data_IF_527354208834
#
_entry.id   IF_527354208834
#
_cell.length_a   1.000
_cell.length_b   1.000
_cell.length_c   1.000
_cell.angle_alpha   90.00
_cell.angle_beta   90.00
_cell.angle_gamma   90.00
#
_symmetry.space_group_name_H-M   'P 1'
#
loop_
_entity.id
_entity.type
_entity.pdbx_description
1 polymer ?
#
# COMPACT_ATOMS: atom_id res chain seq x y z
N UNK A 1 5.14 -0.24 -5.90
CA UNK A 1 5.48 -0.04 -4.34
C UNK A 1 6.22 1.35 -3.71
N UNK A 2 7.46 1.26 -4.22
CA UNK A 2 8.04 2.18 -4.15
C UNK A 2 7.38 3.66 -4.35
N UNK A 3 6.42 3.86 -5.84
CA UNK A 3 5.79 5.49 -6.33
C UNK A 3 4.69 5.08 -4.53
N UNK A 4 4.04 4.05 -5.08
CA UNK A 4 2.54 3.81 -4.15
C UNK A 4 3.11 4.42 -2.90
N UNK A 5 4.24 3.88 -1.95
CA UNK A 5 5.15 4.46 -0.91
C UNK A 5 5.20 6.00 -0.78
N UNK A 6 5.60 6.24 -1.59
CA UNK A 6 5.92 7.58 -2.04
C UNK A 6 4.85 8.54 -1.92
N UNK A 7 4.18 8.03 -2.78
CA UNK A 7 2.43 8.98 -2.85
C UNK A 7 1.68 8.95 -1.74
N UNK A 8 1.81 7.51 -0.83
CA UNK A 8 0.90 7.57 0.16
C UNK A 8 1.39 8.83 1.68
N UNK A 9 2.95 8.45 1.44
CA UNK A 9 3.83 9.61 2.25
C UNK A 9 3.26 11.40 2.05
N UNK A 10 3.50 11.73 0.58
CA UNK A 10 2.98 13.14 0.10
C UNK A 10 1.38 13.14 1.01
N UNK A 11 0.39 12.15 0.61
CA UNK A 11 -0.85 12.21 0.88
C UNK A 11 -1.07 12.66 2.15
N UNK A 12 -0.17 12.11 3.14
CA UNK A 12 -0.29 12.25 4.62
C UNK A 12 0.29 13.74 5.13
N UNK A 13 1.07 14.63 4.37
CA UNK A 13 1.46 16.02 4.87
C UNK A 13 -0.03 16.49 4.87
N UNK A 14 -1.08 16.67 4.01
CA UNK A 14 -1.96 16.97 3.94
C UNK A 14 -3.66 16.72 4.33
N UNK A 15 -3.62 15.49 4.23
CA UNK A 15 -4.39 14.45 4.68
C UNK A 15 -5.04 13.78 5.97
N UNK A 16 -5.71 13.85 6.90
CA UNK A 16 -5.75 12.67 7.99
C UNK A 16 -5.34 11.57 7.55
N UNK A 17 -4.59 11.30 8.50
CA UNK A 17 -4.21 9.61 8.29
C UNK A 17 -5.15 8.37 7.88
N UNK A 18 -6.11 8.79 8.56
CA UNK A 18 -7.37 7.38 8.51
C UNK A 18 -7.96 7.83 7.22
N UNK A 19 -8.42 9.13 6.45
CA UNK A 19 -8.88 9.23 5.25
C UNK A 19 -7.52 8.82 4.11
N UNK A 20 -6.77 9.08 4.54
CA UNK A 20 -5.67 8.68 3.52
C UNK A 20 -5.63 7.02 3.38
N UNK A 21 -5.06 6.59 4.44
CA UNK A 21 -5.52 4.82 4.30
C UNK A 21 -6.81 4.33 3.54
N UNK A 22 -8.10 5.03 3.89
CA UNK A 22 -9.29 4.76 3.55
C UNK A 22 -9.18 4.45 2.17
N UNK A 23 -8.55 5.46 1.29
CA UNK A 23 -8.79 5.69 0.29
C UNK A 23 -7.71 4.82 -0.87
N UNK A 24 -6.15 4.75 -0.13
CA UNK A 24 -5.08 4.34 -0.33
C UNK A 24 -6.30 2.11 -0.65
N UNK A 25 -6.70 1.84 0.32
CA UNK A 25 -7.13 0.84 0.54
C UNK A 25 -8.30 0.61 -0.47
N UNK A 26 -8.71 1.68 -1.04
CA UNK A 26 -9.61 1.37 -2.34
C UNK A 26 -8.93 0.54 -3.18
N UNK A 27 -8.06 0.51 -3.34
CA UNK A 27 -7.13 0.07 -4.33
C UNK A 27 -7.40 -1.33 -4.84
N UNK A 28 -7.05 -2.35 -3.22
CA UNK A 28 -7.14 -3.99 -2.87
C UNK A 28 -8.48 -4.25 -3.35
N UNK A 29 -9.29 -3.17 -2.40
CA UNK A 29 -11.04 -3.18 -2.73
C UNK A 29 -11.43 -3.40 -4.35
N UNK A 30 -10.82 -2.81 -5.02
CA UNK A 30 -11.40 -2.19 -6.82
C UNK A 30 -10.95 -3.83 -7.31
N UNK A 31 -9.69 -4.41 -7.05
CA UNK A 31 -9.46 -5.29 -7.37
C UNK A 31 -10.52 -6.69 -6.84
N UNK A 32 -10.33 -6.91 -5.83
CA UNK A 32 -11.41 -7.52 -5.00
C UNK A 32 -13.08 -7.85 -5.45
N UNK A 33 -13.65 -6.32 -6.25
CA UNK A 33 -14.59 -6.10 -6.71
C UNK A 33 -14.97 -7.07 -8.21
N UNK A 34 -13.58 -6.31 -9.28
CA UNK A 34 -13.45 -6.68 -10.46
C UNK A 34 -13.45 -7.96 -10.70
N UNK A 35 -12.42 -8.69 -9.72
CA UNK A 35 -12.29 -10.37 -9.28
C UNK A 35 -13.05 -11.27 -9.30
N UNK A 36 -14.38 -10.78 -8.34
CA UNK A 36 -15.55 -11.09 -7.51
C UNK A 36 -16.06 -12.05 -8.42
N UNK A 37 -16.52 -13.23 -8.64
CA UNK A 37 -17.63 -14.61 -9.42
C UNK A 37 -19.05 -14.89 -8.76
N UNK A 38 -19.03 -14.74 -7.27
CA UNK A 38 -19.85 -15.29 -6.33
C UNK A 38 -20.14 -14.32 -5.34
N UNK A 39 -21.62 -14.53 -5.30
CA UNK A 39 -22.09 -13.98 -4.59
C UNK A 39 -21.90 -13.16 -3.26
N UNK A 40 -20.87 -15.07 -2.44
CA UNK A 40 -21.04 -14.59 -1.54
C UNK A 40 -19.25 -13.62 -1.22
N UNK A 41 -18.64 -13.22 -2.27
CA UNK A 41 -16.97 -12.52 -2.10
C UNK A 41 -18.42 -10.85 -1.67
N UNK A 42 -19.49 -10.80 -2.70
CA UNK A 42 -19.43 -9.22 -2.35
C UNK A 42 -20.18 -9.26 -1.15
N UNK A 43 -20.47 -9.63 -0.18
CA UNK A 43 -20.69 -9.99 0.70
C UNK A 43 -19.48 -9.68 1.86
N UNK A 44 -18.44 -10.15 1.48
CA UNK A 44 -17.07 -9.95 2.52
C UNK A 44 -17.12 -8.59 1.86
N UNK A 45 -16.91 -8.27 0.30
CA UNK A 45 -16.24 -6.85 -0.05
C UNK A 45 -17.44 -5.93 0.65
N UNK A 46 -18.73 -5.76 0.79
CA UNK A 46 -19.32 -4.81 1.53
C UNK A 46 -18.79 -4.89 3.16
N UNK A 47 -18.92 -5.82 3.77
CA UNK A 47 -18.34 -6.08 5.28
C UNK A 47 -16.61 -5.12 5.51
N UNK A 48 -15.90 -5.51 4.07
CA UNK A 48 -14.72 -4.31 4.16
C UNK A 48 -15.32 -3.15 3.98
N UNK A 49 -15.74 -2.66 2.90
CA UNK A 49 -16.40 -1.22 2.69
C UNK A 49 -17.09 -0.79 4.11
N UNK A 50 -17.61 -1.12 4.79
CA UNK A 50 -18.38 -1.32 6.15
C UNK A 50 -17.26 -1.05 7.21
N UNK A 51 -16.31 -1.79 7.27
CA UNK A 51 -15.31 -1.29 7.93
C UNK A 51 -14.60 0.08 8.10
N UNK A 52 -14.14 0.23 6.51
CA UNK A 52 -13.39 1.20 6.17
C UNK A 52 -14.17 2.61 6.45
N UNK A 53 -15.47 1.95 5.97
CA UNK A 53 -16.06 3.96 6.27
C UNK A 53 -16.54 4.13 8.14
N UNK A 54 -16.41 2.90 9.23
CA UNK A 54 -16.37 3.20 10.26
C UNK A 54 -15.24 3.68 10.66
N UNK A 55 -14.00 3.13 9.91
CA UNK A 55 -12.66 4.38 10.11
C UNK A 55 -12.50 5.41 9.96
N UNK A 56 -13.35 6.14 8.62
CA UNK A 56 -13.71 7.07 8.53
C UNK A 56 -14.01 8.44 9.90
N UNK A 57 -13.04 9.52 9.81
CA UNK A 57 -13.19 10.00 10.85
C UNK A 57 -15.02 10.85 10.39
N UNK A 58 -15.61 10.95 11.56
CA UNK A 58 -16.62 11.44 11.59
C UNK A 58 -16.68 12.64 11.53
N UNK A 59 -15.60 13.34 12.50
CA UNK A 59 -15.54 14.78 12.60
C UNK A 59 -15.10 15.93 11.41
N UNK A 60 -15.52 15.49 10.22
CA UNK A 60 -14.99 16.33 8.86
C UNK A 60 -15.54 17.20 8.42
N UNK A 61 -16.64 17.60 9.04
CA UNK A 61 -17.33 18.90 8.84
C UNK A 61 -16.52 19.99 8.90
N UNK A 62 -16.04 20.50 8.18
CA UNK A 62 -15.76 21.69 7.41
C UNK A 62 -14.03 21.91 7.46
N UNK A 63 -13.41 20.57 7.02
CA UNK A 63 -12.29 21.22 6.46
C UNK A 63 -12.18 20.75 5.24
N UNK A 64 -11.73 21.78 4.15
CA UNK A 64 -11.48 21.59 2.50
C UNK A 64 -10.37 20.67 2.56
N UNK A 65 -10.60 19.30 2.27
CA UNK A 65 -9.71 17.98 1.82
C UNK A 65 -8.98 19.05 0.56
N UNK A 66 -7.32 18.97 0.84
CA UNK A 66 -7.15 19.66 -0.16
C UNK A 66 -6.70 18.09 -1.64
N UNK A 67 -7.25 18.92 -2.47
CA UNK A 67 -7.18 18.13 -3.91
C UNK A 67 -6.30 17.39 -4.20
N UNK A 68 -4.89 18.20 -3.79
CA UNK A 68 -3.72 17.49 -3.84
C UNK A 68 -3.11 16.15 -3.33
N UNK A 69 -3.82 16.31 -1.93
CA UNK A 69 -3.27 15.41 -1.12
C UNK A 69 -4.14 14.04 -1.55
N UNK A 70 -5.40 14.38 -2.12
CA UNK A 70 -6.31 12.79 -2.31
C UNK A 70 -5.85 12.24 -3.62
N UNK A 71 -5.12 13.33 -4.79
CA UNK A 71 -4.90 12.98 -5.54
C UNK A 71 -3.20 11.77 -5.59
N UNK A 72 -2.70 12.29 -4.49
CA UNK A 72 -1.83 11.33 -4.07
C UNK A 72 -2.25 9.93 -3.92
N UNK A 73 -2.97 9.85 -2.56
CA UNK A 73 -3.92 8.82 -1.98
C UNK A 73 -4.46 7.84 -3.22
N UNK A 74 -5.00 8.70 -4.25
CA UNK A 74 -5.94 7.71 -5.24
C UNK A 74 -4.53 7.41 -5.92
N UNK A 75 -3.51 7.59 -6.26
CA UNK A 75 -2.61 7.09 -6.88
C UNK A 75 -1.70 5.99 -6.14
N UNK A 76 -1.37 6.45 -4.96
CA UNK A 76 -1.24 5.04 -4.24
C UNK A 76 -1.93 4.01 -4.51
N UNK A 77 -3.64 4.20 -4.03
CA UNK A 77 -4.30 3.12 -4.27
C UNK A 77 -4.27 2.59 -6.06
N UNK A 78 -3.93 3.22 -6.83
CA UNK A 78 -3.99 2.71 -8.31
C UNK A 78 -3.15 1.65 -8.43
N UNK A 79 -1.22 2.22 -7.80
CA UNK A 79 -0.18 1.84 -7.84
C UNK A 79 -0.68 0.18 -6.83
N UNK A 80 -1.34 -0.20 -5.93
CA UNK A 80 -1.32 -1.06 -4.91
C UNK A 80 -2.29 -1.94 -5.83
N UNK A 81 -3.34 -1.42 -6.41
CA UNK A 81 -4.12 -1.87 -7.37
C UNK A 81 -2.97 -2.93 -8.21
N UNK A 82 -2.22 -2.62 -9.11
CA UNK A 82 -1.42 -2.50 -10.08
C UNK A 82 -0.51 -3.55 -9.51
N UNK A 83 0.05 -3.10 -7.98
CA UNK A 83 0.76 -5.04 -7.78
C UNK A 83 0.45 -6.02 -7.64
N UNK A 84 -0.91 -5.90 -7.00
CA UNK A 84 -1.65 -7.14 -6.69
C UNK A 84 -2.20 -7.67 -8.33
N UNK A 85 -2.44 -7.19 -9.07
CA UNK A 85 -2.88 -7.46 -10.58
C UNK A 85 -1.91 -8.10 -10.98
N UNK A 86 -0.42 -7.38 -11.58
CA UNK A 86 0.96 -8.03 -12.00
C UNK A 86 1.56 -9.06 -10.93
N UNK A 87 1.91 -8.42 -10.02
CA UNK A 87 2.60 -9.61 -9.04
C UNK A 87 1.93 -10.94 -8.93
N UNK A 88 0.31 -11.21 -9.11
CA UNK A 88 -0.43 -12.15 -9.58
C UNK A 88 0.19 -13.27 -10.69
N UNK A 89 0.33 -12.12 -11.61
CA UNK A 89 1.18 -12.33 -13.20
C UNK A 89 2.45 -12.87 -12.74
N UNK A 90 3.06 -12.36 -12.08
CA UNK A 90 4.61 -13.04 -11.82
C UNK A 90 4.80 -13.63 -10.54
N UNK A 91 3.71 -14.71 -10.54
CA UNK A 91 3.40 -15.87 -9.31
C UNK A 91 4.69 -17.30 -10.01
N UNK A 92 5.27 -16.98 -11.59
CA UNK A 92 6.20 -18.19 -12.32
C UNK A 92 7.78 -18.11 -11.39
N UNK A 93 7.82 -16.70 -10.85
CA UNK A 93 9.14 -16.29 -10.26
C UNK A 93 9.29 -16.64 -9.17
N UNK A 94 10.38 -16.87 -8.51
CA UNK A 94 10.18 -17.18 -6.85
C UNK A 94 10.13 -15.74 -5.92
N UNK A 95 9.46 -16.46 -5.18
CA UNK A 95 8.99 -15.08 -4.09
C UNK A 95 10.23 -14.15 -4.09
N UNK A 96 11.54 -14.65 -3.05
CA UNK A 96 12.12 -13.51 -3.13
C UNK A 96 12.92 -13.10 -3.93
N UNK A 97 13.26 -13.30 -5.35
CA UNK A 97 13.33 -12.74 -6.90
C UNK A 97 12.31 -11.99 -7.02
N UNK A 98 11.14 -11.87 -7.09
CA UNK A 98 10.12 -10.36 -7.56
C UNK A 98 10.38 -9.58 -6.38
N UNK A 99 10.32 -10.09 -4.83
CA UNK A 99 10.50 -9.11 -3.92
C UNK A 99 11.95 -8.47 -4.00
N UNK A 100 12.85 -8.98 -3.90
CA UNK A 100 14.24 -8.49 -4.46
C UNK A 100 14.44 -7.38 -5.46
N UNK A 101 14.04 -8.23 -6.76
CA UNK A 101 13.64 -6.82 -7.81
C UNK A 101 13.16 -5.81 -7.39
N UNK A 102 11.66 -6.08 -6.96
CA UNK A 102 10.55 -5.08 -6.79
C UNK A 102 10.92 -4.11 -5.34
N UNK A 103 11.90 -4.22 -4.63
CA UNK A 103 12.58 -3.37 -3.88
C UNK A 103 13.82 -2.39 -4.29
N UNK A 104 14.84 -3.22 -5.76
CA UNK A 104 15.53 -2.53 -5.73
C UNK A 104 15.04 -1.48 -6.79
N UNK A 105 13.75 -1.96 -7.50
CA UNK A 105 13.20 -0.72 -8.52
C UNK A 105 12.82 0.15 -7.66
N UNK A 106 11.93 0.11 -6.63
CA UNK A 106 11.41 0.96 -5.58
C UNK A 106 12.39 1.57 -5.29
N UNK A 107 13.83 1.25 -4.65
CA UNK A 107 14.89 1.85 -3.81
C UNK A 107 15.39 2.80 -5.37
N UNK A 108 15.32 2.85 -6.01
CA UNK A 108 15.83 3.73 -7.59
C UNK A 108 15.07 4.86 -7.50
N UNK A 109 13.93 4.70 -7.14
CA UNK A 109 12.47 5.81 -7.30
C UNK A 109 13.01 6.37 -6.22
N UNK A 110 12.82 6.36 -4.82
CA UNK A 110 12.84 6.68 -3.87
C UNK A 110 14.03 7.42 -3.04
N UNK A 111 14.85 6.62 -3.15
CA UNK A 111 16.23 6.84 -3.06
C UNK A 111 16.80 8.63 -3.21
N UNK A 112 16.66 8.44 -4.80
CA UNK A 112 16.78 10.00 -4.99
C UNK A 112 15.89 11.43 -4.57
N UNK A 113 14.70 10.88 -4.56
CA UNK A 113 14.02 11.71 -3.51
C UNK A 113 14.48 12.31 -1.95
N UNK A 114 14.38 11.30 -1.33
CA UNK A 114 15.36 10.91 -0.21
C UNK A 114 16.74 11.66 0.39
N UNK A 115 17.63 11.51 -0.50
CA UNK A 115 18.61 12.27 -0.84
C UNK A 115 18.61 13.88 -1.23
N UNK A 116 17.80 13.83 -2.10
CA UNK A 116 17.26 15.57 -2.26
C UNK A 116 16.78 15.91 -0.87
N UNK A 117 16.10 15.72 -0.28
CA UNK A 117 15.64 15.85 1.00
C UNK A 117 16.14 15.80 2.40
N UNK A 118 16.91 14.88 3.12
CA UNK A 118 17.79 14.57 4.17
C UNK A 118 19.09 14.99 3.76
N UNK A 119 19.56 14.59 2.58
CA UNK A 119 21.06 15.16 2.33
C UNK A 119 22.16 14.30 3.02
N UNK A 120 22.84 14.92 3.64
CA UNK A 120 24.09 13.99 4.49
C UNK A 120 23.44 13.63 5.45
N UNK A 121 22.42 13.73 5.94
CA UNK A 121 22.00 13.04 7.33
C UNK A 121 21.16 12.04 7.30
N UNK A 122 20.89 11.44 6.05
CA UNK A 122 20.84 10.03 5.51
C UNK A 122 22.03 9.13 5.95
N UNK A 123 23.16 9.72 5.97
CA UNK A 123 24.44 8.67 6.19
C UNK A 123 24.85 8.77 7.63
N UNK A 124 24.39 9.21 8.64
CA UNK A 124 24.46 8.86 10.16
C UNK A 124 24.75 7.67 10.12
N UNK A 125 25.20 6.97 11.10
CA UNK A 125 25.30 6.03 11.50
C UNK A 125 24.08 5.42 12.65
N UNK A 126 23.30 6.53 13.38
CA UNK A 126 21.86 6.05 14.16
C UNK A 126 20.97 5.66 12.98
N UNK A 127 20.98 6.87 11.70
CA UNK A 127 19.65 6.63 11.13
C UNK A 127 20.06 5.74 9.58
N UNK A 128 20.89 4.89 9.55
CA UNK A 128 21.37 3.68 9.26
C UNK A 128 21.27 2.23 9.76
N UNK A 129 21.39 2.64 10.73
CA UNK A 129 21.01 1.10 12.05
C UNK A 129 19.60 1.44 12.23
N UNK A 130 18.61 2.38 12.07
CA UNK A 130 17.41 2.36 12.29
C UNK A 130 16.66 1.68 11.13
N UNK A 131 17.27 2.51 10.17
CA UNK A 131 16.88 2.38 8.48
C UNK A 131 16.72 0.93 7.93
N UNK A 132 18.03 0.49 8.67
CA UNK A 132 18.25 -0.92 8.03
C UNK A 132 17.06 -2.22 8.92
N UNK A 133 16.88 -1.78 10.21
CA UNK A 133 16.47 -2.55 10.83
C UNK A 133 15.00 -2.11 10.65
N UNK A 134 14.37 -0.94 10.14
CA UNK A 134 12.62 -0.45 9.65
C UNK A 134 12.54 -1.41 8.50
N UNK A 135 13.62 -1.39 7.04
CA UNK A 135 13.42 -1.30 6.45
C UNK A 135 13.36 -3.49 6.53
N UNK A 136 14.20 -4.30 7.42
CA UNK A 136 14.13 -5.29 7.54
C UNK A 136 12.41 -5.98 8.20
N UNK A 137 11.94 -4.95 9.19
CA UNK A 137 10.99 -5.46 9.85
C UNK A 137 9.51 -4.89 9.25
N UNK A 138 9.54 -3.72 9.21
CA UNK A 138 8.36 -3.27 8.26
C UNK A 138 8.24 -3.82 6.75
N UNK A 139 9.29 -3.29 5.76
CA UNK A 139 9.20 -3.48 4.77
C UNK A 139 9.43 -5.68 4.00
N UNK A 140 10.54 -5.72 4.23
CA UNK A 140 11.33 -6.34 3.52
C UNK A 140 10.19 -8.02 4.06
N UNK A 141 10.54 -7.87 5.31
CA UNK A 141 9.62 -9.13 5.49
C UNK A 141 8.40 -9.38 5.76
N UNK A 142 7.15 -8.59 5.84
CA UNK A 142 6.06 -8.45 5.36
C UNK A 142 5.58 -8.21 3.99
N UNK A 143 6.72 -7.90 2.89
CA UNK A 143 6.70 -7.80 1.93
C UNK A 143 6.60 -9.37 1.08
N UNK A 144 7.59 -10.17 1.41
CA UNK A 144 7.87 -11.58 1.02
C UNK A 144 6.69 -12.17 1.59
N UNK A 145 5.80 -11.97 2.98
CA UNK A 145 4.67 -12.89 3.83
C UNK A 145 3.63 -12.70 2.44
N UNK A 146 3.64 -11.47 2.36
CA UNK A 146 2.03 -10.85 1.27
C UNK A 146 2.83 -11.36 -0.19
N UNK A 147 3.78 -11.50 -0.84
CA UNK A 147 4.13 -12.21 -1.66
C UNK A 147 3.72 -13.64 -2.25
N UNK A 148 3.87 -14.14 -1.21
CA UNK A 148 3.54 -15.50 -0.82
C UNK A 148 2.50 -16.02 -0.45
N UNK A 149 1.36 -15.23 -0.32
CA UNK A 149 0.30 -15.31 0.43
C UNK A 149 -0.67 -15.11 -1.11
N UNK A 150 -0.08 -13.91 -1.66
CA UNK A 150 -0.68 -13.70 -2.94
C UNK A 150 -0.52 -14.39 -4.43
N UNK A 151 0.73 -15.34 -4.21
CA UNK A 151 0.65 -16.84 -4.93
C UNK A 151 -0.21 -17.41 -4.68
N UNK A 152 -0.24 -17.82 -3.56
CA UNK A 152 -1.22 -19.22 -2.88
C UNK A 152 -2.49 -19.04 -3.15
N UNK A 153 -3.20 -17.54 -2.80
CA UNK A 153 -4.45 -16.87 -2.39
C UNK A 153 -5.27 -16.53 -3.77
N UNK A 154 -6.43 -16.96 -4.09
CA UNK A 154 -7.18 -16.03 -5.07
C UNK A 154 -7.56 -14.81 -5.07
N UNK A 155 -7.23 -13.69 -6.06
CA UNK A 155 -7.03 -12.00 -6.13
C UNK A 155 -8.65 -11.57 -5.05
N UNK A 156 -9.34 -12.30 -5.16
CA UNK A 156 -10.83 -11.88 -4.50
C UNK A 156 -10.13 -11.82 -2.96
N UNK A 157 -10.03 -13.12 -2.82
CA UNK A 157 -9.59 -13.38 -1.09
C UNK A 157 -8.40 -12.53 -0.77
N UNK A 158 -7.29 -12.69 -1.36
CA UNK A 158 -5.98 -11.72 -1.05
C UNK A 158 -6.79 -10.14 -0.99
N UNK A 159 -7.48 -9.70 -1.80
CA UNK A 159 -7.76 -8.32 -2.05
C UNK A 159 -8.91 -7.59 -0.52
N UNK A 160 -9.75 -9.10 -0.40
CA UNK A 160 -10.25 -8.82 1.18
C UNK A 160 -9.54 -8.93 2.17
N UNK A 161 -8.73 -9.78 2.07
CA UNK A 161 -8.04 -10.26 3.24
C UNK A 161 -7.15 -8.33 3.65
N UNK A 162 -6.39 -7.96 2.78
CA UNK A 162 -5.29 -6.97 3.07
C UNK A 162 -6.72 -5.46 2.92
N UNK A 163 -7.68 -5.59 2.75
CA UNK A 163 -8.36 -4.53 2.97
C UNK A 163 -9.20 -4.72 4.29
N UNK A 164 -8.73 -5.44 5.08
CA UNK A 164 -9.44 -5.90 6.78
C UNK A 164 -7.78 -5.61 7.30
N UNK A 165 -6.70 -4.94 6.82
CA UNK A 165 -5.50 -4.78 7.32
C UNK A 165 -5.84 -3.50 8.80
N UNK A 166 -6.17 -2.02 8.39
CA UNK A 166 -6.67 -1.33 9.12
C UNK A 166 -7.56 -1.81 10.39
N UNK A 167 -7.92 -2.84 9.91
CA UNK A 167 -9.15 -3.08 11.61
C UNK A 167 -9.10 -3.73 12.40
#
# INVERSE_FOLDING_TARGET
LGAMNLMFYLSLQTLPFGLAVAIEFAGPLAVAIWSSRRAVDFVWVALAIVGLALLLPLGLSGSTLDPLGVLYAVGAAVFWALYIVFGKRAGHLHAGQSVSLGLLVAALVVVPVGVAHAGAALLSPSVLLVGVAVAAISSALPISLEMMALKRLPKEAFGIMISMEPA
#
